data_IF_608672474464
#
_entry.id   IF_608672474464
#
_cell.length_a   1.000
_cell.length_b   1.000
_cell.length_c   1.000
_cell.angle_alpha   90.00
_cell.angle_beta   90.00
_cell.angle_gamma   90.00
#
_symmetry.space_group_name_H-M   'P 1'
#
loop_
_entity.id
_entity.type
_entity.pdbx_description
1 polymer ?
#
# COMPACT_ATOMS: atom_id res chain seq x y z
N UNK A 1 25.10 27.34 29.50
CA UNK A 1 24.19 26.58 30.08
C UNK A 1 22.56 26.53 29.42
N UNK A 2 22.03 27.75 29.65
CA UNK A 2 20.88 27.76 29.31
C UNK A 2 20.31 28.11 27.45
N UNK A 3 21.57 28.51 26.81
CA UNK A 3 21.16 28.84 25.23
C UNK A 3 21.50 27.73 24.64
N UNK A 4 21.75 26.68 25.03
CA UNK A 4 22.24 25.34 24.19
C UNK A 4 20.87 24.41 24.76
N UNK A 5 20.28 24.76 26.10
CA UNK A 5 18.92 23.96 25.89
C UNK A 5 17.64 24.38 25.18
N UNK A 6 17.93 25.95 25.04
CA UNK A 6 16.40 26.60 23.74
C UNK A 6 17.11 26.36 22.66
N UNK A 7 18.21 25.77 21.98
CA UNK A 7 18.42 25.69 20.93
C UNK A 7 17.99 24.01 20.17
N UNK A 8 17.90 22.94 21.47
CA UNK A 8 17.73 21.54 21.32
C UNK A 8 16.07 21.41 21.05
N UNK A 9 15.41 22.36 21.96
CA UNK A 9 14.02 22.42 22.09
C UNK A 9 13.29 22.84 20.48
N UNK A 10 13.97 23.93 19.96
CA UNK A 10 13.88 24.21 18.76
C UNK A 10 13.81 23.15 17.57
N UNK A 11 14.66 22.57 17.86
CA UNK A 11 14.98 21.41 16.41
C UNK A 11 13.95 20.19 16.68
N UNK A 12 13.62 19.88 18.08
CA UNK A 12 12.01 19.05 18.02
C UNK A 12 11.01 19.72 17.59
N UNK A 13 11.03 21.12 17.49
CA UNK A 13 9.21 21.44 17.08
C UNK A 13 9.37 21.13 15.53
N UNK A 14 10.18 21.34 14.70
CA UNK A 14 10.68 21.15 13.24
C UNK A 14 10.26 19.68 12.65
N UNK A 15 9.88 19.19 11.81
CA UNK A 15 10.00 17.91 11.07
C UNK A 15 8.69 16.85 11.85
N UNK A 16 7.02 17.79 11.65
CA UNK A 16 6.31 16.79 11.76
C UNK A 16 6.13 16.38 10.07
N UNK A 17 6.64 16.02 8.96
CA UNK A 17 6.96 15.98 7.18
C UNK A 17 5.36 14.29 7.73
N UNK A 18 4.83 14.76 7.19
CA UNK A 18 3.87 13.54 6.99
C UNK A 18 4.75 12.24 6.27
N UNK A 19 4.89 11.74 6.56
CA UNK A 19 5.63 10.42 5.87
C UNK A 19 4.41 9.45 5.12
N UNK A 20 4.95 9.27 3.75
CA UNK A 20 4.53 8.90 2.85
C UNK A 20 5.07 7.43 2.28
N UNK A 21 4.39 7.02 1.63
CA UNK A 21 5.11 5.10 0.79
C UNK A 21 4.54 5.58 -0.54
N UNK A 22 5.93 5.17 -1.65
CA UNK A 22 6.23 5.40 -2.88
C UNK A 22 4.75 4.23 -3.73
N UNK A 23 3.79 5.07 -4.41
CA UNK A 23 3.05 4.38 -5.13
C UNK A 23 3.46 4.80 -6.97
N UNK A 24 4.29 3.82 -7.46
CA UNK A 24 4.67 4.30 -8.93
C UNK A 24 4.16 4.28 -9.91
N UNK A 25 3.05 3.22 -9.78
CA UNK A 25 2.07 2.82 -10.55
C UNK A 25 1.15 4.14 -10.38
N UNK A 26 1.03 4.86 -11.49
CA UNK A 26 0.18 5.82 -11.45
C UNK A 26 -1.73 5.54 -11.65
N UNK A 27 -2.19 3.76 -12.11
CA UNK A 27 -3.09 3.41 -12.12
C UNK A 27 -3.56 3.14 -10.32
N UNK A 28 -2.60 2.63 -9.78
CA UNK A 28 -3.00 2.36 -8.57
C UNK A 28 -3.18 3.55 -7.57
N UNK A 29 -2.19 4.66 -7.96
CA UNK A 29 -2.53 6.07 -7.11
C UNK A 29 -4.03 6.28 -7.56
N UNK A 30 -4.34 6.77 -8.51
CA UNK A 30 -5.35 7.24 -9.68
C UNK A 30 -6.54 5.91 -8.89
N UNK A 31 -6.75 4.93 -8.69
CA UNK A 31 -7.48 4.45 -7.90
C UNK A 31 -7.70 4.49 -6.59
N UNK A 32 -6.56 4.34 -5.65
CA UNK A 32 -6.41 5.33 -4.44
C UNK A 32 -7.02 6.13 -3.92
N UNK A 33 -7.06 7.19 -5.35
CA UNK A 33 -7.94 8.83 -4.96
C UNK A 33 -9.24 8.37 -5.60
N UNK A 34 -9.72 7.81 -6.19
CA UNK A 34 -11.51 7.38 -6.90
C UNK A 34 -11.89 6.30 -5.71
N UNK A 35 -10.84 5.50 -4.51
CA UNK A 35 -11.62 5.02 -3.54
C UNK A 35 -11.47 6.25 -2.13
N UNK A 36 -11.22 7.48 -2.69
CA UNK A 36 -11.17 8.34 -1.63
C UNK A 36 -10.56 7.79 -0.05
N UNK A 37 -9.18 7.14 -0.73
CA UNK A 37 -8.11 6.70 0.33
C UNK A 37 -7.15 7.53 0.77
N UNK A 38 -6.67 8.19 -0.72
CA UNK A 38 -5.61 9.33 -0.73
C UNK A 38 -6.22 10.54 -0.47
N UNK A 39 -5.92 11.36 0.46
CA UNK A 39 -6.72 12.52 1.15
C UNK A 39 -6.11 13.35 0.52
N UNK A 40 -4.92 13.31 -0.10
CA UNK A 40 -4.72 14.58 -0.71
C UNK A 40 -5.16 14.96 -2.19
N UNK A 41 -5.44 13.81 -2.65
CA UNK A 41 -6.09 13.89 -4.28
C UNK A 41 -5.85 14.42 -5.17
N UNK A 42 -4.32 14.33 -5.30
CA UNK A 42 -3.26 14.26 -6.05
C UNK A 42 -2.71 13.06 -6.54
N UNK A 43 -2.14 13.05 -7.95
CA UNK A 43 -1.44 11.93 -8.71
C UNK A 43 0.12 12.16 -8.12
N UNK A 44 1.08 12.01 -7.50
CA UNK A 44 1.94 12.28 -7.25
C UNK A 44 3.41 11.31 -7.21
N UNK A 45 2.90 9.93 -7.29
CA UNK A 45 3.27 9.09 -6.72
C UNK A 45 3.34 8.43 -5.54
N UNK A 46 2.66 9.11 -4.62
CA UNK A 46 2.74 8.87 -3.26
C UNK A 46 1.53 8.82 -2.14
N UNK A 47 1.24 7.80 -1.61
CA UNK A 47 -0.08 8.10 -0.65
C UNK A 47 0.75 8.21 0.83
N UNK A 48 0.02 9.05 1.82
CA UNK A 48 0.41 9.07 3.35
C UNK A 48 0.20 7.37 4.08
N UNK A 49 1.24 7.87 4.93
CA UNK A 49 1.28 6.19 5.65
C UNK A 49 -0.37 6.49 6.94
N UNK A 50 -0.37 7.47 6.77
CA UNK A 50 -1.80 7.52 7.66
C UNK A 50 -3.06 7.56 7.10
N UNK A 51 -3.11 7.26 5.74
CA UNK A 51 -4.13 6.74 4.77
C UNK A 51 -4.35 5.55 4.42
N UNK A 52 -2.98 4.82 4.31
CA UNK A 52 -2.83 3.47 4.06
C UNK A 52 -2.96 2.44 5.51
N UNK A 53 -2.51 3.19 6.29
CA UNK A 53 -2.77 2.47 7.73
C UNK A 53 -4.49 2.27 8.28
N UNK A 54 -5.45 3.14 7.31
CA UNK A 54 -6.90 3.47 7.88
C UNK A 54 -7.67 2.07 6.94
N UNK A 55 -6.52 1.54 5.51
CA UNK A 55 -7.37 0.16 4.68
C UNK A 55 -7.64 -0.98 5.24
N UNK A 56 -8.81 -1.71 5.64
CA UNK A 56 -8.82 -3.11 5.67
C UNK A 56 -8.92 -3.65 4.87
N UNK A 57 -9.74 -3.02 3.43
CA UNK A 57 -10.06 -3.76 2.61
C UNK A 57 -9.62 -2.90 1.31
N UNK A 58 -9.38 -3.40 0.37
CA UNK A 58 -8.73 -2.64 -1.26
C UNK A 58 -9.25 -3.59 -2.25
N UNK A 59 -10.63 -2.90 -2.76
CA UNK A 59 -10.48 -3.56 -4.33
C UNK A 59 -9.90 -2.80 -5.24
N UNK A 60 -9.23 -3.10 -5.88
CA UNK A 60 -8.24 -2.66 -7.17
C UNK A 60 -8.45 -3.13 -8.51
N UNK A 61 -10.00 -4.01 -8.45
CA UNK A 61 -9.74 -5.00 -9.54
C UNK A 61 -10.00 -4.21 -11.21
N UNK A 62 -9.56 -4.71 -12.48
CA UNK A 62 -9.99 -3.95 -13.50
C UNK A 62 -9.38 -2.96 -13.66
N UNK A 63 -8.75 -2.58 -12.98
CA UNK A 63 -8.22 -0.99 -13.21
C UNK A 63 -6.61 -0.78 -13.81
N UNK A 64 -6.30 -1.45 -15.08
CA UNK A 64 -5.27 -2.03 -15.08
C UNK A 64 -3.73 -1.54 -14.68
N UNK A 65 -3.52 -2.03 -13.63
CA UNK A 65 -2.38 -1.62 -12.76
C UNK A 65 -1.47 -2.15 -13.04
N UNK A 66 -0.44 -2.02 -13.07
CA UNK A 66 0.94 -3.34 -13.78
C UNK A 66 1.97 -3.41 -12.40
N UNK A 67 1.63 -2.49 -11.60
CA UNK A 67 2.25 -2.99 -9.99
C UNK A 67 1.42 -2.39 -8.98
N UNK A 68 1.09 -3.27 -7.97
CA UNK A 68 1.01 -2.76 -6.88
C UNK A 68 2.10 -2.11 -5.70
N UNK A 69 3.52 -2.18 -5.99
CA UNK A 69 4.50 -1.45 -5.18
C UNK A 69 4.09 -0.07 -4.40
N UNK A 70 4.18 -0.57 -2.85
CA UNK A 70 3.59 0.31 -1.85
C UNK A 70 2.56 -0.17 -1.19
N UNK A 71 1.90 -1.30 -1.62
CA UNK A 71 0.87 -2.36 -1.00
C UNK A 71 1.61 -2.97 0.45
N UNK A 72 3.15 -2.85 0.31
CA UNK A 72 3.62 -3.55 1.84
C UNK A 72 3.51 -2.27 3.08
N UNK A 73 2.96 -0.91 2.76
CA UNK A 73 2.63 -0.21 3.49
C UNK A 73 1.64 -0.24 4.11
N UNK A 74 0.35 -0.76 3.18
CA UNK A 74 -0.89 -1.21 3.71
C UNK A 74 -0.79 -2.19 4.87
N UNK A 75 -0.30 -2.15 6.26
CA UNK A 75 -0.19 -2.82 7.53
C UNK A 75 -1.48 -2.98 8.05
N UNK A 76 -2.22 -2.58 7.76
CA UNK A 76 -3.92 -3.00 8.27
C UNK A 76 -4.89 -3.82 7.67
N UNK A 77 -3.93 -4.12 6.00
CA UNK A 77 -4.91 -4.87 4.94
C UNK A 77 -5.42 -6.44 5.73
N UNK A 78 -6.71 -6.75 5.27
CA UNK A 78 -6.78 -7.74 5.87
C UNK A 78 -7.73 -8.87 4.64
N UNK A 79 -8.33 -7.79 3.17
CA UNK A 79 -8.58 -8.29 2.30
C UNK A 79 -8.07 -7.10 1.04
N UNK A 80 -7.75 -8.20 -0.03
CA UNK A 80 -6.95 -7.37 -1.25
C UNK A 80 -7.52 -8.43 -2.77
N UNK A 81 -8.24 -7.70 -3.28
CA UNK A 81 -8.81 -8.08 -4.58
C UNK A 81 -7.82 -7.10 -5.26
N UNK A 82 -7.36 -8.22 -6.33
CA UNK A 82 -6.53 -7.36 -7.75
C UNK A 82 -6.39 -7.67 -8.66
N UNK A 83 -7.44 -8.64 -8.80
CA UNK A 83 -8.34 -9.34 -10.16
C UNK A 83 -8.12 -8.42 -11.30
N UNK A 84 -8.21 -9.20 -12.40
CA UNK A 84 -8.09 -8.52 -13.51
C UNK A 84 -7.47 -7.17 -14.04
N UNK A 85 -5.80 -7.61 -13.34
CA UNK A 85 -4.88 -6.98 -13.63
C UNK A 85 -3.99 -7.21 -14.48
N UNK A 86 -2.88 -6.83 -15.39
CA UNK A 86 -2.14 -7.09 -15.54
C UNK A 86 -0.42 -6.91 -14.59
N UNK A 87 -0.83 -7.32 -13.82
CA UNK A 87 0.09 -7.44 -12.58
C UNK A 87 0.90 -8.63 -12.60
N UNK A 88 2.24 -8.54 -12.39
CA UNK A 88 3.54 -9.42 -13.36
C UNK A 88 4.12 -10.41 -11.86
N UNK A 89 4.05 -9.32 -10.70
CA UNK A 89 4.74 -9.89 -8.60
C UNK A 89 3.77 -8.97 -8.72
N UNK A 90 3.90 -9.74 -7.02
CA UNK A 90 3.00 -8.65 -6.29
C UNK A 90 3.90 -9.51 -4.98
N UNK A 91 4.32 -8.46 -4.07
CA UNK A 91 5.00 -9.07 -2.56
C UNK A 91 4.01 -8.25 -1.31
N UNK A 92 3.31 -9.11 -1.05
CA UNK A 92 2.49 -9.20 0.54
C UNK A 92 3.15 -9.27 1.83
N UNK A 93 4.10 -9.48 1.62
CA UNK A 93 4.95 -10.16 2.99
C UNK A 93 4.98 -9.34 3.96
N UNK A 94 4.91 -7.90 3.99
CA UNK A 94 4.20 -7.18 5.36
C UNK A 94 3.05 -6.71 5.64
N UNK A 95 1.74 -7.68 4.34
CA UNK A 95 0.65 -7.52 4.79
C UNK A 95 0.07 -8.46 6.07
N UNK A 96 0.89 -8.61 7.26
CA UNK A 96 0.93 -9.68 7.76
C UNK A 96 -0.76 -9.90 8.11
N UNK A 97 -1.76 -9.21 7.86
CA UNK A 97 -3.21 -9.36 7.93
C UNK A 97 -4.02 -9.80 7.35
N UNK A 98 -3.37 -10.36 6.70
CA UNK A 98 -3.94 -10.06 5.27
C UNK A 98 -4.87 -11.79 5.17
N UNK A 99 -5.93 -11.90 5.07
CA UNK A 99 -6.58 -13.04 5.46
C UNK A 99 -7.26 -13.59 4.18
N UNK A 100 -7.77 -12.49 3.07
CA UNK A 100 -8.08 -12.93 2.02
C UNK A 100 -7.45 -12.37 0.51
N UNK A 101 -7.20 -12.98 -0.46
CA UNK A 101 -6.37 -12.26 -1.43
C UNK A 101 -7.08 -12.98 -2.96
N UNK A 102 -7.51 -11.79 -3.59
CA UNK A 102 -7.76 -12.38 -5.08
C UNK A 102 -6.97 -11.70 -6.31
N UNK A 103 -5.96 -12.82 -7.14
CA UNK A 103 -5.57 -12.50 -8.26
C UNK A 103 -5.89 -13.63 -9.21
N UNK A 104 -6.69 -12.65 -10.50
CA UNK A 104 -6.65 -13.61 -11.87
C UNK A 104 -6.03 -14.93 -11.49
N UNK A 105 -6.83 -16.12 -11.60
CA UNK A 105 -6.53 -17.70 -12.12
C UNK A 105 -6.54 -17.91 -13.17
N UNK A 106 -6.04 -16.49 -14.38
CA UNK A 106 -5.82 -17.24 -15.70
C UNK A 106 -4.49 -17.01 -16.01
N UNK A 107 -3.28 -17.34 -15.17
CA UNK A 107 -2.09 -17.88 -15.90
C UNK A 107 -1.27 -18.39 -14.45
N UNK A 108 -1.91 -19.31 -14.27
CA UNK A 108 -0.70 -20.57 -13.26
C UNK A 108 -0.37 -21.60 -14.12
N UNK A 109 1.22 -20.79 -14.03
CA UNK A 109 2.58 -21.69 -14.02
C UNK A 109 3.05 -21.50 -13.24
N UNK A 110 2.71 -23.12 -11.94
CA UNK A 110 3.00 -23.28 -11.02
C UNK A 110 4.37 -23.05 -10.73
N UNK A 111 5.46 -22.48 -11.46
CA UNK A 111 7.13 -22.96 -11.45
C UNK A 111 7.58 -22.22 -10.12
N UNK A 112 7.03 -22.65 -8.90
CA UNK A 112 7.94 -23.13 -7.46
C UNK A 112 8.08 -21.32 -6.96
N UNK A 113 7.51 -20.82 -6.26
CA UNK A 113 7.65 -20.06 -4.70
C UNK A 113 6.94 -19.05 -3.97
N UNK A 114 6.16 -20.56 -3.28
CA UNK A 114 5.92 -20.20 -1.56
C UNK A 114 5.44 -18.69 -1.32
N UNK A 115 4.74 -18.58 -0.72
CA UNK A 115 4.36 -18.96 0.81
C UNK A 115 2.78 -19.17 1.14
N UNK A 116 2.04 -19.89 1.34
CA UNK A 116 1.12 -20.51 2.09
C UNK A 116 -0.94 -19.69 1.49
N UNK A 117 -1.38 -20.71 0.67
CA UNK A 117 -2.43 -20.73 0.08
C UNK A 117 -3.51 -21.66 1.24
N UNK A 118 -4.00 -20.33 1.70
CA UNK A 118 -5.54 -20.90 2.73
C UNK A 118 -6.47 -21.11 2.30
N UNK A 119 -7.30 -21.71 1.31
CA UNK A 119 -8.11 -21.22 0.39
C UNK A 119 -9.55 -22.40 1.56
N UNK A 120 -9.93 -21.39 2.22
CA UNK A 120 -10.99 -22.16 3.35
C UNK A 120 -12.05 -22.86 2.90
N UNK A 121 -12.29 -24.12 3.24
CA UNK A 121 -13.06 -24.97 3.03
C UNK A 121 -13.03 -25.58 1.23
#
# INVERSE_FOLDING_TARGET
MKLSLVLLCTILSMISYSQTIEIPDQNFEKTLIELEIDSDNIVNGKILISDALKVTFLDVSGKKIKSLKGIEGFTSLTHLDCSNNPITSLDVSQNIGLTTFFRDVNDLDLGKSVISLNWFD
#
